data_IF_221767104873
#
_entry.id   IF_221767104873
#
_cell.length_a   1.000
_cell.length_b   1.000
_cell.length_c   1.000
_cell.angle_alpha   90.00
_cell.angle_beta   90.00
_cell.angle_gamma   90.00
#
_symmetry.space_group_name_H-M   'P 1'
#
loop_
_entity.id
_entity.type
_entity.pdbx_description
1 polymer ?
#
# COMPACT_ATOMS: atom_id res chain seq x y z
N UNK A 1 15.65 16.56 61.46
CA UNK A 1 13.72 15.78 60.92
C UNK A 1 13.96 16.79 59.33
N UNK A 2 14.70 17.48 59.09
CA UNK A 2 14.54 17.95 57.46
C UNK A 2 15.25 16.99 56.35
N UNK A 3 15.93 15.71 56.80
CA UNK A 3 16.12 14.87 55.78
C UNK A 3 15.53 13.89 55.29
N UNK A 4 14.37 13.65 56.56
CA UNK A 4 13.43 12.25 56.02
C UNK A 4 12.26 13.49 55.11
N UNK A 5 11.70 14.53 55.12
CA UNK A 5 11.38 14.93 54.58
C UNK A 5 11.72 15.61 52.52
N UNK A 6 13.41 15.61 52.92
CA UNK A 6 13.36 15.38 51.33
C UNK A 6 13.43 13.87 50.51
N UNK A 7 14.31 13.15 51.52
CA UNK A 7 13.46 12.07 50.83
C UNK A 7 12.34 11.64 50.52
N UNK A 8 11.28 12.20 51.21
CA UNK A 8 9.90 11.56 50.95
C UNK A 8 9.21 12.71 49.68
N UNK A 9 9.80 13.68 49.63
CA UNK A 9 9.33 14.90 48.57
C UNK A 9 10.14 13.91 47.33
N UNK A 10 11.62 13.43 47.55
CA UNK A 10 11.80 12.85 46.14
C UNK A 10 11.40 11.76 45.69
N UNK A 11 11.13 10.90 46.66
CA UNK A 11 9.80 9.66 46.44
C UNK A 11 8.72 9.30 45.71
N UNK A 12 7.72 10.97 46.33
CA UNK A 12 6.96 11.30 45.45
C UNK A 12 6.55 11.97 44.20
N UNK A 13 7.74 12.57 43.77
CA UNK A 13 8.38 12.99 42.89
C UNK A 13 8.11 11.71 41.84
N UNK A 14 8.83 10.99 42.08
CA UNK A 14 9.39 9.73 41.39
C UNK A 14 8.33 8.76 41.24
N UNK A 15 7.14 9.29 42.01
CA UNK A 15 5.86 8.30 41.75
C UNK A 15 5.26 8.81 40.47
N UNK A 16 5.04 10.06 41.11
CA UNK A 16 4.35 10.97 39.80
C UNK A 16 5.28 10.44 37.83
N UNK A 17 6.16 10.55 37.99
CA UNK A 17 6.64 10.32 36.84
C UNK A 17 6.45 9.09 36.06
N UNK A 18 6.73 8.14 36.94
CA UNK A 18 6.04 6.80 36.83
C UNK A 18 4.85 6.70 36.07
N UNK A 19 3.88 6.92 36.77
CA UNK A 19 2.77 7.14 36.21
C UNK A 19 2.16 7.62 34.53
N UNK A 20 2.70 8.91 34.10
CA UNK A 20 2.71 9.44 33.24
C UNK A 20 3.23 8.73 31.89
N UNK A 21 4.18 8.04 31.98
CA UNK A 21 4.67 7.00 31.22
C UNK A 21 4.23 5.63 30.59
N UNK A 22 3.74 5.52 31.53
CA UNK A 22 2.55 4.02 31.06
C UNK A 22 1.05 4.41 30.22
N UNK A 23 1.16 4.51 29.32
CA UNK A 23 0.22 4.69 28.50
C UNK A 23 0.24 2.71 28.56
N UNK A 24 -1.43 2.01 29.08
CA UNK A 24 -1.04 0.63 28.16
C UNK A 24 -1.64 0.80 26.53
N UNK A 25 -1.13 0.05 25.99
CA UNK A 25 -1.30 0.14 24.53
C UNK A 25 -1.88 -1.25 24.36
N UNK A 26 -3.10 -1.00 24.64
CA UNK A 26 -4.04 -1.79 24.91
C UNK A 26 -5.18 -1.83 23.31
N UNK A 27 -4.42 -3.10 22.87
CA UNK A 27 -4.90 -3.58 21.47
C UNK A 27 -6.43 -3.08 21.49
N UNK A 28 -5.99 -2.12 19.73
CA UNK A 28 -7.18 -1.94 19.17
C UNK A 28 -7.75 -3.36 18.38
N UNK A 29 -8.76 -4.21 18.99
CA UNK A 29 -9.83 -5.06 18.34
C UNK A 29 -10.10 -4.15 17.62
N UNK A 30 -9.91 -4.16 16.29
CA UNK A 30 -10.73 -3.20 14.95
C UNK A 30 -11.90 -4.73 15.04
N UNK A 31 -13.28 -4.01 15.13
CA UNK A 31 -14.53 -4.22 15.01
C UNK A 31 -14.47 -4.98 13.57
N UNK A 32 -15.32 -6.01 13.79
CA UNK A 32 -15.29 -7.13 12.20
C UNK A 32 -16.25 -6.34 11.48
N UNK A 33 -15.73 -6.05 10.76
CA UNK A 33 -16.99 -5.00 9.59
C UNK A 33 -17.58 -5.95 9.23
N UNK A 34 -19.29 -5.62 9.28
CA UNK A 34 -20.43 -6.38 8.67
C UNK A 34 -20.51 -5.85 7.38
N UNK A 35 -19.63 -5.02 6.57
CA UNK A 35 -20.55 -4.80 5.26
C UNK A 35 -20.43 -5.91 4.36
N UNK A 36 -21.03 -6.34 3.57
CA UNK A 36 -20.81 -6.98 2.63
C UNK A 36 -20.11 -6.65 1.53
N UNK A 37 -19.11 -7.65 1.95
CA UNK A 37 -17.39 -7.44 2.14
C UNK A 37 -17.22 -7.20 -0.11
N UNK A 38 -16.92 -5.98 -0.24
CA UNK A 38 -16.10 -6.32 -1.56
C UNK A 38 -14.82 -6.93 -1.55
N UNK A 39 -14.45 -7.92 -2.11
CA UNK A 39 -13.45 -9.23 -1.68
C UNK A 39 -12.43 -9.21 -2.80
N UNK A 40 -11.18 -9.31 -3.06
CA UNK A 40 -10.33 -9.30 -3.71
C UNK A 40 -10.56 -10.41 -4.93
N UNK A 41 -10.35 -9.71 -6.09
CA UNK A 41 -10.80 -10.39 -7.55
C UNK A 41 -9.73 -11.77 -7.25
N UNK A 42 -10.51 -12.92 -8.62
CA UNK A 42 -9.81 -13.87 -8.77
C UNK A 42 -8.96 -13.35 -10.00
N UNK A 43 -7.87 -14.27 -10.12
CA UNK A 43 -7.02 -13.81 -12.02
C UNK A 43 -8.05 -14.59 -12.73
N UNK A 44 -8.31 -13.93 -13.80
CA UNK A 44 -9.17 -14.10 -15.13
C UNK A 44 -8.25 -15.04 -16.06
N UNK A 45 -7.89 -16.07 -16.55
CA UNK A 45 -7.44 -16.39 -17.34
C UNK A 45 -7.03 -15.83 -18.59
N UNK A 46 -8.10 -15.59 -19.63
CA UNK A 46 -8.12 -14.56 -20.38
C UNK A 46 -7.62 -13.24 -20.51
N UNK A 47 -7.45 -12.42 -19.66
CA UNK A 47 -7.32 -11.24 -19.25
C UNK A 47 -5.91 -11.30 -18.97
N UNK A 48 -5.10 -12.27 -18.24
CA UNK A 48 -3.71 -12.91 -17.78
C UNK A 48 -2.93 -13.43 -18.86
N UNK A 49 -3.72 -13.79 -20.17
CA UNK A 49 -3.19 -14.26 -21.84
C UNK A 49 -2.70 -12.77 -22.42
N UNK A 50 -4.00 -11.39 -22.63
CA UNK A 50 -3.57 -10.74 -22.96
C UNK A 50 -3.78 -9.32 -21.58
N UNK A 51 -2.18 -9.71 -21.31
CA UNK A 51 -1.66 -8.44 -20.34
C UNK A 51 -1.29 -7.36 -21.06
N UNK A 52 -2.00 -6.22 -20.90
CA UNK A 52 -1.31 -5.03 -21.02
C UNK A 52 -0.10 -4.44 -21.07
N UNK A 53 0.43 -4.15 -21.97
CA UNK A 53 2.26 -3.79 -21.47
C UNK A 53 2.86 -2.67 -22.09
N UNK A 54 2.71 -1.39 -21.42
CA UNK A 54 3.45 -0.12 -22.26
C UNK A 54 5.09 0.05 -22.70
N UNK A 55 5.73 0.01 -21.12
CA UNK A 55 7.26 0.01 -21.00
C UNK A 55 7.48 -1.11 -20.02
N UNK A 56 9.24 -1.25 -19.72
CA UNK A 56 10.05 -2.12 -19.74
C UNK A 56 10.82 -1.73 -19.04
N UNK A 57 11.03 -1.95 -16.98
CA UNK A 57 12.05 -1.24 -16.64
C UNK A 57 12.15 -2.49 -15.35
N UNK A 58 13.33 -2.59 -15.18
CA UNK A 58 13.98 -3.54 -14.29
C UNK A 58 13.48 -5.21 -14.09
N UNK A 59 13.15 -6.17 -15.53
CA UNK A 59 13.02 -7.05 -15.19
C UNK A 59 11.15 -6.86 -15.34
N UNK A 60 10.66 -5.59 -15.10
CA UNK A 60 8.80 -5.52 -14.90
C UNK A 60 8.87 -5.29 -16.46
N UNK A 61 7.21 -4.97 -16.63
CA UNK A 61 6.28 -4.20 -17.75
C UNK A 61 5.62 -3.83 -16.96
N UNK A 62 5.21 -2.43 -17.19
CA UNK A 62 4.19 -1.53 -16.87
C UNK A 62 3.51 -1.08 -17.65
N UNK A 63 1.95 -0.65 -17.23
CA UNK A 63 0.90 -0.15 -17.87
C UNK A 63 0.38 0.86 -16.90
N UNK A 64 0.09 2.36 -18.03
CA UNK A 64 -0.63 3.27 -17.24
C UNK A 64 -2.44 3.34 -17.57
N UNK A 65 -3.63 2.99 -16.83
CA UNK A 65 -4.66 2.55 -16.92
C UNK A 65 -5.25 3.50 -17.90
N UNK A 66 -4.66 4.81 -17.63
CA UNK A 66 -4.92 5.76 -18.64
C UNK A 66 -4.79 5.56 -20.06
N UNK A 67 -4.00 4.85 -20.87
CA UNK A 67 -3.47 4.75 -21.90
C UNK A 67 -4.90 4.03 -22.49
N UNK A 68 -5.50 3.00 -21.99
CA UNK A 68 -6.58 1.87 -22.68
C UNK A 68 -7.85 2.45 -22.66
N UNK A 69 -8.55 2.48 -23.72
CA UNK A 69 -10.00 3.31 -23.69
C UNK A 69 -10.66 2.70 -23.09
N UNK A 70 -10.60 1.46 -22.30
CA UNK A 70 -11.58 1.05 -21.43
C UNK A 70 -11.44 1.26 -20.17
N UNK A 71 -10.12 2.19 -19.55
CA UNK A 71 -10.53 2.71 -18.64
C UNK A 71 -10.04 4.03 -18.23
N UNK A 72 -9.75 4.81 -19.29
CA UNK A 72 -9.24 5.90 -19.66
C UNK A 72 -10.23 7.39 -18.28
N UNK A 73 -11.91 6.61 -18.40
CA UNK A 73 -12.55 7.62 -17.49
C UNK A 73 -13.01 6.97 -16.04
N UNK A 74 -12.43 5.97 -15.66
CA UNK A 74 -12.75 5.26 -14.69
C UNK A 74 -12.14 6.18 -13.89
N UNK A 75 -12.61 5.91 -12.54
CA UNK A 75 -12.18 6.55 -11.14
C UNK A 75 -12.21 5.32 -10.22
N UNK A 76 -11.27 4.47 -9.81
CA UNK A 76 -10.96 3.37 -9.07
C UNK A 76 -10.25 4.04 -7.82
N UNK A 77 -11.17 3.42 -6.47
CA UNK A 77 -10.66 3.06 -5.47
C UNK A 77 -9.47 2.49 -5.28
N UNK A 78 -8.80 2.68 -4.06
CA UNK A 78 -7.62 1.16 -3.90
C UNK A 78 -8.02 -0.05 -4.24
N UNK A 79 -9.46 -0.68 -3.69
CA UNK A 79 -9.24 -2.23 -3.66
C UNK A 79 -9.94 -2.51 -5.00
N UNK A 80 -10.93 -1.23 -5.69
CA UNK A 80 -10.68 -1.95 -7.32
C UNK A 80 -9.60 -1.98 -8.16
N UNK A 81 -8.70 -0.72 -8.20
CA UNK A 81 -7.50 -0.85 -8.58
C UNK A 81 -6.95 -1.96 -8.26
N UNK A 82 -6.85 -2.85 -6.86
CA UNK A 82 -6.01 -3.80 -6.83
C UNK A 82 -6.77 -4.81 -7.66
N UNK A 83 -7.83 -5.01 -7.40
CA UNK A 83 -9.11 -6.31 -8.11
C UNK A 83 -8.55 -6.20 -9.40
N UNK A 84 -8.93 -4.78 -10.04
CA UNK A 84 -8.31 -4.77 -11.43
C UNK A 84 -7.11 -5.71 -12.21
N UNK A 85 -5.70 -5.25 -11.11
CA UNK A 85 -4.54 -6.03 -11.66
C UNK A 85 -4.24 -7.34 -11.63
N UNK A 86 -4.68 -7.69 -10.22
CA UNK A 86 -5.22 -9.16 -9.93
C UNK A 86 -6.02 -10.43 -10.78
N UNK A 87 -7.06 -9.53 -11.97
CA UNK A 87 -8.05 -9.65 -13.01
C UNK A 87 -6.72 -10.32 -13.66
N UNK A 88 -5.84 -9.57 -14.21
CA UNK A 88 -4.78 -9.70 -15.27
C UNK A 88 -3.63 -10.13 -14.74
N UNK A 89 -3.68 -10.66 -13.67
CA UNK A 89 -2.28 -11.28 -13.23
C UNK A 89 -0.97 -10.33 -12.93
N UNK A 90 -1.64 -9.16 -12.60
CA UNK A 90 -0.36 -8.43 -12.41
C UNK A 90 -0.71 -7.89 -10.97
N UNK A 91 0.03 -6.37 -10.81
CA UNK A 91 0.04 -5.94 -9.16
C UNK A 91 -0.09 -4.38 -9.61
N UNK A 92 -0.67 -3.68 -8.03
CA UNK A 92 -0.21 -2.37 -8.20
C UNK A 92 1.23 -1.81 -8.09
N UNK A 93 2.11 -1.16 -8.27
CA UNK A 93 3.09 -0.95 -8.28
C UNK A 93 3.55 -1.08 -6.98
N UNK A 94 4.91 -1.78 -6.73
CA UNK A 94 5.71 -1.40 -5.42
C UNK A 94 7.07 -1.06 -5.91
N UNK A 95 7.51 -0.10 -5.41
CA UNK A 95 8.92 0.63 -5.72
C UNK A 95 10.09 -0.24 -4.71
N UNK A 96 11.00 -0.76 -5.57
CA UNK A 96 11.49 -1.65 -4.57
C UNK A 96 13.16 -0.99 -5.03
N UNK A 97 13.38 0.04 -5.43
CA UNK A 97 14.53 0.02 -6.19
C UNK A 97 14.76 1.83 -6.43
N UNK A 98 15.32 2.27 -5.18
CA UNK A 98 15.40 4.01 -5.48
C UNK A 98 15.03 4.89 -7.21
N UNK A 99 15.85 4.20 -8.04
CA UNK A 99 15.66 4.11 -9.85
C UNK A 99 14.40 4.06 -10.51
N UNK A 100 13.66 2.87 -9.55
CA UNK A 100 12.30 2.71 -10.19
C UNK A 100 11.12 3.85 -9.20
N UNK A 101 11.56 4.48 -8.39
CA UNK A 101 10.47 5.30 -7.58
C UNK A 101 10.90 6.45 -8.21
N UNK A 102 12.25 7.13 -8.61
CA UNK A 102 12.28 8.26 -9.68
C UNK A 102 11.87 7.79 -10.73
N UNK A 103 11.84 6.88 -11.30
CA UNK A 103 10.93 6.63 -12.65
C UNK A 103 9.65 7.18 -12.65
N UNK A 104 8.83 6.21 -11.64
CA UNK A 104 7.73 6.24 -11.71
C UNK A 104 7.19 8.00 -11.14
N UNK A 105 8.31 8.85 -10.02
CA UNK A 105 7.93 9.79 -10.17
C UNK A 105 7.81 10.83 -10.98
N UNK A 106 8.75 10.53 -12.23
CA UNK A 106 8.99 11.70 -13.40
C UNK A 106 7.56 10.98 -14.26
N UNK A 107 6.83 10.25 -14.67
CA UNK A 107 5.89 10.23 -15.14
C UNK A 107 4.63 10.66 -14.37
N UNK A 108 4.15 10.53 -12.85
CA UNK A 108 2.87 11.08 -12.08
C UNK A 108 3.39 13.06 -13.03
N UNK A 109 4.51 13.15 -12.83
CA UNK A 109 5.00 14.59 -13.03
C UNK A 109 4.34 15.30 -14.09
N UNK A 110 4.32 14.25 -15.48
CA UNK A 110 3.46 14.24 -16.96
C UNK A 110 2.28 14.20 -16.57
N UNK A 111 1.60 15.47 -17.35
CA UNK A 111 -0.08 15.41 -17.46
C UNK A 111 -0.60 14.36 -17.16
N UNK A 112 -0.19 13.78 -18.48
CA UNK A 112 -1.05 12.26 -19.04
C UNK A 112 -1.14 11.24 -17.97
N UNK A 113 -0.18 10.95 -16.73
CA UNK A 113 -0.31 9.99 -15.76
C UNK A 113 -1.06 10.86 -14.31
N UNK A 114 -1.30 11.57 -14.77
CA UNK A 114 -1.95 12.30 -13.16
C UNK A 114 -3.19 11.64 -12.55
N UNK A 115 -3.75 11.16 -13.17
CA UNK A 115 -5.14 10.49 -12.89
C UNK A 115 -5.17 8.80 -13.24
N UNK A 116 -5.36 8.27 -12.15
CA UNK A 116 -5.09 6.75 -12.61
C UNK A 116 -4.00 6.13 -12.40
N UNK A 117 -3.43 5.72 -11.47
CA UNK A 117 -2.33 4.67 -11.05
C UNK A 117 -1.75 3.75 -12.11
N UNK A 118 -0.13 4.31 -12.25
CA UNK A 118 0.54 3.10 -12.73
C UNK A 118 -0.04 1.77 -12.23
N UNK A 119 -0.26 0.57 -13.23
CA UNK A 119 0.26 -1.10 -12.80
C UNK A 119 1.20 -1.53 -13.41
N UNK A 120 1.83 -2.31 -11.98
CA UNK A 120 3.18 -2.95 -12.12
C UNK A 120 2.94 -4.67 -12.74
N UNK A 121 3.05 -5.25 -14.14
CA UNK A 121 3.06 -6.48 -14.89
C UNK A 121 4.53 -6.94 -13.35
N UNK A 122 4.15 -7.77 -12.43
CA UNK A 122 4.75 -8.58 -12.05
C UNK A 122 4.54 -9.60 -13.19
N UNK A 123 6.67 -9.91 -13.72
CA UNK A 123 6.13 -11.05 -14.67
C UNK A 123 6.44 -12.46 -13.50
N UNK A 124 5.12 -13.24 -13.49
CA UNK A 124 4.68 -14.36 -13.36
C UNK A 124 5.35 -15.32 -13.80
N UNK A 125 6.85 -15.52 -14.25
CA UNK A 125 7.20 -16.52 -14.53
C UNK A 125 6.23 -17.77 -14.12
N UNK A 126 6.26 -18.65 -15.54
CA UNK A 126 5.78 -19.85 -15.87
C UNK A 126 5.84 -20.30 -14.36
N UNK A 127 4.15 -20.57 -13.48
CA UNK A 127 4.79 -21.72 -12.81
C UNK A 127 5.59 -23.21 -12.98
N UNK A 128 6.82 -23.64 -12.89
CA UNK A 128 7.32 -24.73 -13.55
C UNK A 128 6.34 -25.61 -12.87
N UNK A 129 6.05 -26.36 -14.21
CA UNK A 129 5.81 -28.05 -14.31
C UNK A 129 4.89 -28.43 -13.24
#
# INVERSE_FOLDING_TARGET
MLWATKWALVALLAAWTVTVIANPAIKEIRPKSNRPGRFLSLPVPQKCANRPKEFFFNGHNYFYTGHVPQFRNIKYDWLDARNLCREYCMDLPSFETQEENNLIFRLIQQSEYRNLSIVRNKLLIPTPK
#
